data_IF_597630321786
#
_entry.id   IF_597630321786
#
_cell.length_a   1.000
_cell.length_b   1.000
_cell.length_c   1.000
_cell.angle_alpha   90.00
_cell.angle_beta   90.00
_cell.angle_gamma   90.00
#
_symmetry.space_group_name_H-M   'P 1'
#
loop_
_entity.id
_entity.type
_entity.pdbx_description
1 polymer ?
#
# COMPACT_ATOMS: atom_id res chain seq x y z
N UNK A 1 -12.62 -0.25 58.66
CA UNK A 1 -13.51 -0.57 57.06
C UNK A 1 -12.21 -0.76 55.97
N UNK A 2 -11.84 -2.00 56.09
CA UNK A 2 -11.21 -2.81 54.92
C UNK A 2 -11.64 -3.83 54.81
N UNK A 3 -11.84 -3.70 53.67
CA UNK A 3 -12.31 -5.41 52.25
C UNK A 3 -11.04 -5.30 51.65
N UNK A 4 -9.89 -5.89 51.41
CA UNK A 4 -9.36 -7.55 51.29
C UNK A 4 -9.85 -7.76 49.89
N UNK A 5 -8.71 -8.32 49.11
CA UNK A 5 -8.27 -8.54 48.55
C UNK A 5 -8.76 -9.93 48.37
N UNK A 6 -9.44 -10.30 47.58
CA UNK A 6 -10.04 -11.77 47.13
C UNK A 6 -9.69 -12.72 46.22
N UNK A 7 -9.17 -13.56 46.29
CA UNK A 7 -8.26 -14.58 45.29
C UNK A 7 -9.72 -15.42 45.90
N UNK A 8 -10.14 -15.82 44.11
CA UNK A 8 -11.34 -17.03 44.53
C UNK A 8 -10.73 -18.20 43.29
N UNK A 9 -10.55 -19.10 43.56
CA UNK A 9 -10.01 -20.15 42.70
C UNK A 9 -11.33 -20.69 42.17
N UNK A 10 -10.74 -21.46 40.99
CA UNK A 10 -11.58 -22.75 40.39
C UNK A 10 -13.08 -22.50 39.85
N UNK A 11 -13.19 -22.74 39.01
CA UNK A 11 -14.65 -23.79 38.09
C UNK A 11 -15.91 -22.97 37.49
N UNK A 12 -15.46 -22.16 36.10
CA UNK A 12 -15.97 -22.21 34.83
C UNK A 12 -15.20 -22.20 33.68
N UNK A 13 -15.47 -23.28 32.78
CA UNK A 13 -14.72 -22.94 31.70
C UNK A 13 -14.89 -21.54 30.42
N UNK A 14 -14.57 -20.87 31.04
CA UNK A 14 -14.40 -19.64 30.16
C UNK A 14 -13.16 -19.42 29.07
N UNK A 15 -13.01 -20.27 28.61
CA UNK A 15 -12.00 -20.14 27.62
C UNK A 15 -11.99 -18.63 26.72
N UNK A 16 -11.06 -17.68 27.49
CA UNK A 16 -10.97 -16.48 26.98
C UNK A 16 -10.51 -17.15 25.47
N UNK A 17 -11.33 -16.80 24.45
CA UNK A 17 -10.90 -17.06 22.87
C UNK A 17 -10.22 -15.73 22.67
N UNK A 18 -8.48 -15.97 23.19
CA UNK A 18 -7.68 -14.78 22.25
C UNK A 18 -7.91 -14.94 21.13
N UNK A 19 -8.55 -14.42 20.19
CA UNK A 19 -8.36 -14.43 18.27
C UNK A 19 -6.91 -14.36 18.20
N UNK A 20 -6.74 -15.47 17.79
CA UNK A 20 -4.98 -15.28 16.86
C UNK A 20 -5.86 -14.76 16.20
N UNK A 21 -4.72 -13.61 15.95
CA UNK A 21 -4.66 -13.18 14.75
C UNK A 21 -4.41 -13.88 13.67
N UNK A 22 -4.81 -13.62 12.16
CA UNK A 22 -5.21 -14.32 11.17
C UNK A 22 -3.23 -14.22 10.44
N UNK A 23 -2.98 -15.90 9.94
CA UNK A 23 -1.67 -15.88 9.34
C UNK A 23 -1.53 -14.91 8.57
N UNK A 24 -1.82 -14.59 7.62
CA UNK A 24 -2.53 -14.09 6.21
C UNK A 24 -1.56 -12.59 6.11
N UNK A 25 -1.86 -11.49 7.48
CA UNK A 25 -1.40 -10.77 8.16
C UNK A 25 0.07 -10.80 8.43
N UNK A 26 0.64 -11.82 9.59
CA UNK A 26 2.21 -11.68 9.69
C UNK A 26 2.83 -11.80 7.82
N UNK A 27 2.56 -13.12 7.24
CA UNK A 27 3.65 -13.43 6.46
C UNK A 27 3.46 -11.82 5.23
N UNK A 28 2.18 -11.58 5.41
CA UNK A 28 2.55 -10.12 4.22
C UNK A 28 3.42 -8.84 5.03
N UNK A 29 3.35 -8.69 5.92
CA UNK A 29 4.09 -7.84 6.80
C UNK A 29 5.82 -8.05 7.16
N UNK A 30 5.94 -9.36 7.10
CA UNK A 30 6.95 -10.12 6.64
C UNK A 30 7.79 -10.08 5.18
N UNK A 31 7.14 -10.17 3.98
CA UNK A 31 7.31 -9.89 3.03
C UNK A 31 7.53 -8.65 2.62
N UNK A 32 6.44 -7.73 3.33
CA UNK A 32 7.00 -6.08 2.91
C UNK A 32 8.25 -5.41 3.66
N UNK A 33 8.53 -5.95 4.91
CA UNK A 33 9.66 -6.06 5.40
C UNK A 33 11.00 -6.13 4.74
N UNK A 34 10.87 -7.53 4.23
CA UNK A 34 11.88 -7.89 3.56
C UNK A 34 12.14 -7.23 1.76
N UNK A 35 11.21 -7.02 1.09
CA UNK A 35 10.98 -6.66 -0.28
C UNK A 35 11.49 -4.90 0.20
N UNK A 36 11.54 -3.90 0.89
CA UNK A 36 11.46 -2.66 1.37
C UNK A 36 12.44 -2.41 2.36
N UNK A 37 13.10 -2.75 2.92
CA UNK A 37 13.88 -2.40 4.03
C UNK A 37 15.49 -1.87 3.26
N UNK A 38 15.74 -2.37 2.34
CA UNK A 38 17.06 -1.87 1.39
C UNK A 38 16.76 -0.64 0.14
N UNK A 39 15.42 -0.84 -0.23
CA UNK A 39 14.66 -0.12 -1.05
C UNK A 39 14.97 1.38 -1.23
N UNK A 40 15.76 2.03 -1.78
CA UNK A 40 16.24 3.75 -1.62
C UNK A 40 15.50 3.79 -2.58
N UNK A 41 13.95 4.79 -2.40
CA UNK A 41 12.84 5.65 -3.14
C UNK A 41 13.92 6.53 -4.34
N UNK A 42 14.95 7.37 -3.72
CA UNK A 42 15.53 8.42 -4.26
C UNK A 42 16.55 7.83 -5.50
N UNK A 43 16.53 6.38 -5.72
CA UNK A 43 17.63 5.86 -6.72
C UNK A 43 16.40 5.11 -7.47
N UNK A 44 17.43 5.16 -8.79
CA UNK A 44 16.57 4.93 -10.23
C UNK A 44 16.57 2.95 -9.97
N UNK A 45 15.41 2.53 -10.23
CA UNK A 45 15.52 0.80 -10.01
C UNK A 45 15.83 0.27 -11.62
N UNK A 46 17.36 0.26 -11.43
CA UNK A 46 18.11 -0.79 -12.88
C UNK A 46 18.72 -1.63 -12.07
N UNK A 47 19.28 -2.07 -12.80
CA UNK A 47 20.36 -3.64 -12.29
C UNK A 47 21.53 -2.81 -13.06
N UNK A 48 21.27 -2.22 -14.19
CA UNK A 48 22.41 -1.10 -14.44
C UNK A 48 22.77 0.31 -14.88
N UNK A 49 23.61 0.73 -14.25
CA UNK A 49 23.35 2.64 -15.07
C UNK A 49 23.17 3.02 -16.21
N UNK A 50 23.75 2.47 -17.09
CA UNK A 50 23.94 2.84 -18.23
C UNK A 50 22.41 2.21 -19.59
N UNK A 51 21.53 1.38 -18.32
CA UNK A 51 20.46 1.11 -19.23
C UNK A 51 19.09 2.14 -18.76
N UNK A 52 18.76 2.52 -20.07
CA UNK A 52 17.46 3.69 -19.79
C UNK A 52 16.09 3.24 -19.06
N UNK A 53 15.33 3.38 -18.19
CA UNK A 53 14.15 3.06 -17.91
C UNK A 53 13.10 3.56 -19.12
N UNK A 54 12.40 2.51 -19.65
CA UNK A 54 11.68 2.52 -20.41
C UNK A 54 9.42 2.63 -19.64
N UNK A 55 9.38 4.24 -19.98
CA UNK A 55 8.21 4.05 -19.41
C UNK A 55 6.52 4.20 -20.04
N UNK A 56 5.72 3.33 -20.25
CA UNK A 56 4.32 3.56 -21.25
C UNK A 56 3.71 4.75 -19.95
N UNK A 57 3.23 5.22 -21.16
CA UNK A 57 2.29 6.74 -20.31
C UNK A 57 0.81 6.11 -21.47
N UNK A 58 -0.10 6.37 -20.38
CA UNK A 58 -1.68 6.22 -20.71
C UNK A 58 -2.54 7.53 -19.92
N UNK A 59 -3.28 7.71 -20.96
CA UNK A 59 -4.56 8.72 -20.25
C UNK A 59 -5.94 7.92 -20.11
N UNK A 60 -6.40 8.03 -19.62
CA UNK A 60 -8.30 8.00 -19.94
C UNK A 60 -9.25 8.91 -19.13
N UNK A 61 -9.56 9.78 -20.42
CA UNK A 61 -10.27 10.61 -19.98
C UNK A 61 -11.76 9.78 -19.56
N UNK A 62 -11.99 10.55 -18.30
CA UNK A 62 -13.07 10.20 -17.57
C UNK A 62 -14.17 11.40 -18.00
N UNK A 63 -14.33 12.39 -17.73
CA UNK A 63 -15.33 12.94 -18.22
C UNK A 63 -14.43 14.48 -18.56
N UNK A 64 -15.16 15.35 -19.28
CA UNK A 64 -15.50 16.76 -19.33
C UNK A 64 -16.25 17.85 -18.79
N UNK A 65 -15.39 18.49 -17.87
CA UNK A 65 -16.17 19.11 -16.98
C UNK A 65 -16.86 20.13 -17.37
N UNK A 66 -15.94 21.50 -18.10
CA UNK A 66 -16.30 22.59 -18.18
C UNK A 66 -15.00 23.11 -19.94
N UNK A 67 -15.74 23.84 -20.65
CA UNK A 67 -15.10 24.24 -21.86
C UNK A 67 -15.29 25.84 -21.93
N UNK A 68 -14.13 26.62 -21.84
CA UNK A 68 -14.25 28.12 -22.03
C UNK A 68 -13.90 28.65 -22.88
N UNK A 69 -13.91 28.39 -24.57
CA UNK A 69 -13.95 28.83 -25.53
C UNK A 69 -13.18 30.16 -25.93
N UNK A 70 -13.36 31.00 -24.74
CA UNK A 70 -13.06 32.70 -25.08
C UNK A 70 -11.56 32.52 -24.43
N UNK A 71 -11.76 31.76 -23.18
CA UNK A 71 -10.22 31.64 -22.64
C UNK A 71 -9.59 30.65 -23.13
N UNK A 72 -9.73 29.84 -23.91
CA UNK A 72 -9.23 28.55 -24.69
C UNK A 72 -9.16 27.66 -23.13
N UNK A 73 -9.96 27.21 -22.23
CA UNK A 73 -9.49 26.36 -20.87
C UNK A 73 -10.36 25.39 -20.90
N UNK A 74 -9.77 24.18 -20.92
CA UNK A 74 -10.48 22.99 -21.03
C UNK A 74 -10.53 22.38 -19.48
N UNK A 75 -11.38 22.34 -18.50
CA UNK A 75 -11.54 21.61 -17.32
C UNK A 75 -11.59 19.90 -17.59
N UNK A 76 -11.14 18.91 -17.29
CA UNK A 76 -11.27 17.98 -17.58
C UNK A 76 -10.81 16.81 -16.23
N UNK A 77 -11.99 15.56 -15.66
CA UNK A 77 -11.25 14.75 -14.90
C UNK A 77 -10.50 13.38 -15.82
N UNK A 78 -9.29 13.35 -15.72
CA UNK A 78 -8.36 12.45 -16.55
C UNK A 78 -7.89 11.41 -15.55
N UNK A 79 -7.80 10.18 -15.93
CA UNK A 79 -7.20 9.02 -14.50
C UNK A 79 -5.40 8.45 -16.13
N UNK A 80 -4.63 8.91 -15.28
CA UNK A 80 -3.07 8.99 -16.02
C UNK A 80 -2.51 7.52 -15.42
N UNK A 81 -2.22 6.52 -16.70
CA UNK A 81 -1.50 5.61 -16.10
C UNK A 81 0.17 5.94 -16.55
N UNK A 82 0.42 5.23 -15.70
CA UNK A 82 2.16 5.02 -15.61
C UNK A 82 2.81 3.58 -15.71
N UNK A 83 3.04 3.53 -16.31
CA UNK A 83 3.90 1.57 -16.42
C UNK A 83 5.16 1.92 -16.64
N UNK A 84 6.27 1.07 -15.65
CA UNK A 84 7.81 0.76 -15.97
C UNK A 84 7.67 -0.42 -16.66
N UNK A 85 7.89 -0.32 -17.58
CA UNK A 85 9.07 -1.92 -18.82
C UNK A 85 9.86 -2.44 -18.00
N UNK A 86 10.26 -2.96 -17.32
CA UNK A 86 11.63 -4.16 -16.88
C UNK A 86 12.13 -4.99 -18.01
N UNK A 87 12.87 -4.28 -18.89
CA UNK A 87 13.48 -4.84 -19.84
C UNK A 87 15.08 -5.55 -19.19
N UNK A 88 14.33 -7.06 -19.19
CA UNK A 88 15.66 -7.90 -18.74
C UNK A 88 15.83 -8.31 -20.48
N UNK A 89 17.27 -8.10 -20.34
CA UNK A 89 18.16 -9.01 -21.52
C UNK A 89 18.63 -10.14 -21.44
#
# INVERSE_FOLDING_TARGET
MVKTQRSFTTTSKASIIIYKDSWAGYYEKKLLHKLLDTYNVLERPVANESDPLQLSFGITLMQIIDVDEKNQLLITNIWLKLVSLLNYN
#
